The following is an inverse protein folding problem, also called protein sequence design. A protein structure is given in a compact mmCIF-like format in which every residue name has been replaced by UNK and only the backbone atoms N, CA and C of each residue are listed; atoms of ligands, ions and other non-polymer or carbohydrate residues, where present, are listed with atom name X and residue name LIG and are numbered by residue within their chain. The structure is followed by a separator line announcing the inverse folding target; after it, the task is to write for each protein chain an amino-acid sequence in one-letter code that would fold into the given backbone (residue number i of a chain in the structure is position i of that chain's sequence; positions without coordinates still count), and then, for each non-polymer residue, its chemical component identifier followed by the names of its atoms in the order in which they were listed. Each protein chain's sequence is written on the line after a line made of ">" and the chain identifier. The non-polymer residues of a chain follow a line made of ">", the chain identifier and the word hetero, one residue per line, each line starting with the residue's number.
data_IF_721561363578
#
_entry.id   IF_721561363578
#
_cell.length_a   1.000
_cell.length_b   1.000
_cell.length_c   1.000
_cell.angle_alpha   90.00
_cell.angle_beta   90.00
_cell.angle_gamma   90.00
#
_symmetry.space_group_name_H-M   'P 1'
#
loop_
_entity.id
_entity.type
_entity.pdbx_description
1 polymer ?
#
# COMPACT_ATOMS: atom_id res chain seq x y z
N UNK A 1 -8.62 26.64 -3.30
CA UNK A 1 -7.49 26.02 -2.70
C UNK A 1 -7.85 25.51 -0.99
N UNK A 2 -8.70 25.91 0.22
CA UNK A 2 -8.94 24.92 1.05
C UNK A 2 -9.51 24.00 0.60
N UNK A 3 -10.63 23.23 0.00
CA UNK A 3 -11.54 22.59 -0.45
C UNK A 3 -10.36 21.74 -1.44
N UNK A 4 -9.41 22.31 -2.00
CA UNK A 4 -8.64 21.48 -3.13
C UNK A 4 -7.55 20.51 -1.99
N UNK A 5 -7.07 21.15 -1.20
CA UNK A 5 -5.96 20.26 -0.25
C UNK A 5 -6.48 19.29 0.16
N UNK A 6 -7.91 19.51 1.29
CA UNK A 6 -8.60 18.72 1.81
C UNK A 6 -9.33 17.69 0.39
N UNK A 7 -9.73 17.80 -0.40
CA UNK A 7 -10.03 17.00 -1.64
C UNK A 7 -8.93 16.09 -2.30
N UNK A 8 -7.90 15.74 -2.42
CA UNK A 8 -6.67 15.65 -3.00
C UNK A 8 -6.41 14.81 -1.53
N UNK A 9 -6.56 15.11 0.15
CA UNK A 9 -6.33 14.08 1.27
C UNK A 9 -7.46 13.05 1.35
N UNK A 10 -8.66 13.34 0.27
CA UNK A 10 -9.94 12.43 0.51
C UNK A 10 -9.50 11.33 -0.82
N UNK A 11 -8.98 11.58 -2.02
CA UNK A 11 -9.08 10.92 -3.06
C UNK A 11 -7.16 9.94 -2.24
N UNK A 12 -6.43 10.45 -1.78
CA UNK A 12 -5.66 9.83 -1.20
C UNK A 12 -5.87 8.03 -0.88
N UNK A 13 -6.66 9.00 0.78
CA UNK A 13 -7.55 7.35 0.76
C UNK A 13 -8.39 6.82 0.18
N UNK A 14 -9.39 7.31 -0.72
CA UNK A 14 -10.06 6.34 -1.34
C UNK A 14 -9.11 5.63 -2.58
N UNK A 15 -8.17 5.81 -2.92
CA UNK A 15 -7.23 5.07 -3.18
C UNK A 15 -6.70 4.33 -2.35
N UNK A 16 -5.71 4.45 -1.37
CA UNK A 16 -5.61 3.27 -0.39
C UNK A 16 -6.58 2.23 0.02
N UNK A 17 -8.22 2.50 0.34
CA UNK A 17 -9.16 1.81 -0.29
C UNK A 17 -9.01 0.94 -1.22
N UNK A 18 -9.20 1.12 -2.39
CA UNK A 18 -9.37 0.47 -3.42
C UNK A 18 -7.88 -0.53 -3.66
N UNK A 19 -6.88 0.22 -3.39
CA UNK A 19 -5.57 -1.03 -3.54
C UNK A 19 -5.27 -1.82 -2.27
N UNK A 20 -6.10 -1.42 -0.97
CA UNK A 20 -6.00 -2.41 -0.30
C UNK A 20 -7.03 -3.84 -0.92
N UNK A 21 -8.13 -2.92 -1.29
CA UNK A 21 -9.58 -4.14 -1.70
C UNK A 21 -8.55 -5.01 -2.99
N UNK A 22 -7.99 -4.35 -3.39
CA UNK A 22 -7.45 -5.00 -4.58
C UNK A 22 -5.87 -6.12 -5.01
N UNK A 23 -5.67 -5.61 -3.61
CA UNK A 23 -4.71 -6.39 -3.19
C UNK A 23 -4.80 -7.91 -2.06
N UNK A 24 -6.37 -7.69 -1.44
CA UNK A 24 -6.72 -8.61 -0.78
C UNK A 24 -7.76 -9.72 -1.64
N UNK A 25 -7.89 -9.18 -3.03
CA UNK A 25 -8.70 -10.04 -3.83
C UNK A 25 -7.43 -10.55 -4.52
N UNK A 26 -6.07 -9.93 -5.49
CA UNK A 26 -5.42 -11.07 -5.76
C UNK A 26 -4.63 -11.61 -4.67
N UNK A 27 -4.39 -11.54 -3.52
CA UNK A 27 -4.17 -12.39 -2.31
C UNK A 27 -5.25 -13.74 -2.09
N UNK A 28 -6.22 -13.55 -2.63
CA UNK A 28 -7.30 -14.48 -2.27
C UNK A 28 -7.38 -15.50 -3.76
N UNK A 29 -7.04 -14.38 -4.81
CA UNK A 29 -7.37 -15.29 -6.34
C UNK A 29 -6.03 -16.06 -6.03
N UNK A 30 -4.59 -15.73 -5.56
CA UNK A 30 -3.44 -17.17 -6.04
C UNK A 30 -3.86 -17.89 -4.91
N UNK A 31 -4.10 -17.98 -3.51
CA UNK A 31 -4.46 -18.54 -2.37
C UNK A 31 -5.22 -20.03 -2.92
N UNK A 32 -6.29 -19.69 -4.40
CA UNK A 32 -7.03 -20.87 -5.17
C UNK A 32 -6.56 -21.38 -6.03
N UNK A 33 -5.55 -20.45 -6.45
CA UNK A 33 -4.62 -21.20 -8.20
C UNK A 33 -3.94 -21.86 -7.01
N UNK A 34 -3.47 -21.64 -6.11
CA UNK A 34 -2.26 -22.52 -5.08
C UNK A 34 -2.91 -23.81 -5.05
N UNK A 35 -4.31 -23.23 -4.13
CA UNK A 35 -4.68 -24.97 -3.28
C UNK A 35 -5.45 -26.15 -4.84
N UNK A 36 -5.96 -25.35 -5.77
CA UNK A 36 -6.10 -26.25 -6.97
C UNK A 36 -4.82 -27.19 -7.16
N UNK A 37 -3.49 -26.34 -7.76
CA UNK A 37 -2.70 -26.90 -7.76
C UNK A 37 -1.98 -27.93 -6.63
N UNK A 38 -2.10 -27.55 -5.60
CA UNK A 38 -1.79 -28.68 -4.76
C UNK A 38 -2.54 -30.17 -4.38
N UNK A 39 -3.95 -29.90 -4.32
CA UNK A 39 -4.57 -31.35 -5.66
C UNK A 39 -4.96 -31.53 -6.40
N UNK A 40 -4.21 -30.90 -7.26
CA UNK A 40 -3.85 -31.56 -8.51
C UNK A 40 -2.57 -32.49 -8.72
N UNK A 41 -3.00 -33.59 -8.29
CA UNK A 41 -1.90 -34.44 -7.82
C UNK A 41 -0.82 -35.17 -8.41
N UNK A 42 -0.49 -34.49 -9.64
CA UNK A 42 0.70 -34.56 -10.45
C UNK A 42 1.64 -33.30 -10.11
N UNK A 43 1.71 -32.31 -9.29
CA UNK A 43 2.53 -31.03 -9.74
C UNK A 43 3.09 -30.87 -8.43
N UNK A 44 2.95 -31.55 -7.21
CA UNK A 44 3.74 -31.45 -6.16
C UNK A 44 5.26 -30.81 -6.21
N UNK A 45 6.20 -31.69 -6.93
CA UNK A 45 7.43 -31.03 -7.71
C UNK A 45 7.71 -30.11 -8.71
N UNK A 46 6.59 -29.81 -9.49
CA UNK A 46 6.34 -28.43 -10.39
C UNK A 46 6.89 -27.13 -10.38
N UNK A 47 7.94 -26.47 -10.79
CA UNK A 47 8.00 -25.25 -10.99
C UNK A 47 6.98 -24.18 -11.23
N UNK A 48 6.15 -24.63 -11.37
CA UNK A 48 4.84 -24.21 -11.37
C UNK A 48 3.99 -23.60 -9.94
N UNK A 49 4.55 -24.92 -9.21
CA UNK A 49 4.47 -24.42 -7.39
C UNK A 49 4.65 -23.47 -6.80
N UNK A 50 6.19 -23.49 -7.55
CA UNK A 50 7.43 -22.62 -6.74
C UNK A 50 7.44 -21.03 -7.25
N UNK A 51 6.78 -20.78 -7.92
CA UNK A 51 6.66 -19.35 -9.11
C UNK A 51 5.14 -19.08 -7.93
N UNK A 52 4.82 -19.84 -7.70
CA UNK A 52 2.98 -19.19 -7.08
C UNK A 52 3.53 -19.14 -5.64
N UNK A 53 4.04 -20.46 -4.82
CA UNK A 53 4.52 -19.59 -3.88
C UNK A 53 5.53 -18.28 -3.68
N UNK A 54 6.39 -18.02 -4.80
CA UNK A 54 7.49 -16.66 -4.62
C UNK A 54 6.19 -15.34 -4.63
N UNK A 55 5.62 -15.68 -5.71
CA UNK A 55 4.16 -14.59 -5.66
C UNK A 55 3.69 -14.31 -4.54
N UNK A 56 2.90 -15.17 -3.69
CA UNK A 56 2.25 -15.59 -2.48
C UNK A 56 3.51 -14.75 -1.23
N UNK A 57 4.59 -15.05 -1.69
CA UNK A 57 5.66 -14.42 -0.89
C UNK A 57 5.60 -12.74 -1.02
N UNK A 58 5.56 -12.20 -2.23
CA UNK A 58 5.85 -11.16 -2.71
C UNK A 58 4.46 -10.05 -2.38
N UNK A 59 3.74 -11.14 -2.94
CA UNK A 59 2.11 -10.64 -2.43
C UNK A 59 2.16 -9.84 -1.15
N UNK A 60 2.16 -10.90 -0.28
CA UNK A 60 2.24 -10.79 1.16
C UNK A 60 3.36 -9.67 1.89
N UNK A 61 4.90 -9.68 1.22
CA UNK A 61 5.75 -8.37 1.57
C UNK A 61 5.09 -7.32 1.00
N UNK A 62 4.40 -7.51 -0.33
CA UNK A 62 3.67 -5.75 -0.91
C UNK A 62 2.67 -5.31 -0.05
N UNK A 63 1.88 -6.46 0.69
CA UNK A 63 0.88 -5.56 1.29
C UNK A 63 1.77 -4.74 2.66
N UNK A 64 2.81 -5.55 3.34
CA UNK A 64 3.64 -4.51 4.13
C UNK A 64 4.20 -3.14 3.79
N UNK A 65 5.13 -3.37 2.80
CA UNK A 65 5.39 -1.92 1.95
C UNK A 65 4.03 -1.25 1.45
N UNK A 66 2.70 -1.18 1.19
CA UNK A 66 1.34 -0.43 0.66
C UNK A 66 1.06 -0.11 1.97
N UNK A 67 1.42 -0.86 3.26
CA UNK A 67 0.51 -0.30 4.57
C UNK A 67 1.52 0.72 5.48
N UNK A 68 2.54 0.44 5.22
CA UNK A 68 3.72 2.08 5.46
C UNK A 68 3.55 2.84 4.80
N UNK A 69 3.35 2.74 3.08
CA UNK A 69 3.66 3.89 2.15
C UNK A 69 2.20 4.79 2.77
N UNK A 70 0.62 4.40 2.78
CA UNK A 70 -0.13 4.62 3.87
C UNK A 70 -0.08 5.42 4.92
N UNK A 71 0.36 4.75 5.52
CA UNK A 71 -0.04 4.38 7.31
C UNK A 71 -0.01 5.96 8.06
N UNK A 72 0.66 7.02 7.07
CA UNK A 72 0.33 8.57 7.93
C UNK A 72 0.31 9.37 6.16
N UNK A 73 -1.29 10.09 5.94
CA UNK A 73 -1.62 11.20 5.14
C UNK A 73 -0.22 11.56 4.44
N UNK A 74 -0.27 11.88 3.75
CA UNK A 74 0.76 12.84 3.02
C UNK A 74 0.89 14.27 3.76
N UNK A 75 -0.40 15.02 3.93
CA UNK A 75 -0.77 16.04 4.36
C UNK A 75 0.36 15.97 5.69
N UNK A 76 -0.03 15.43 6.24
CA UNK A 76 1.07 15.37 7.82
C UNK A 76 2.44 15.20 7.49
N UNK A 77 2.86 14.42 6.55
CA UNK A 77 3.99 13.85 5.99
C UNK A 77 4.70 14.88 5.77
N UNK A 78 3.97 15.55 4.85
CA UNK A 78 4.71 17.13 4.35
C UNK A 78 5.29 18.22 5.26
N UNK A 79 4.32 18.25 6.89
CA UNK A 79 5.03 19.02 7.60
C UNK A 79 6.18 18.82 8.30
N UNK A 80 7.04 17.49 7.96
CA UNK A 80 8.27 17.29 8.36
C UNK A 80 9.15 17.88 7.39
N UNK A 81 8.62 18.20 6.41
CA UNK A 81 9.88 19.11 5.41
C UNK A 81 9.55 20.48 5.27
N UNK A 82 8.10 20.63 5.32
CA UNK A 82 7.60 22.20 5.18
C UNK A 82 7.07 22.77 6.19
N UNK A 83 7.25 22.08 7.95
CA UNK A 83 7.27 22.70 8.54
C UNK A 83 5.57 23.54 8.95
N UNK A 84 5.87 24.80 9.49
CA UNK A 84 4.60 25.48 9.51
C UNK A 84 4.18 25.93 8.24
N UNK A 85 4.66 26.05 7.04
CA UNK A 85 4.65 25.96 5.68
C UNK A 85 3.26 25.06 5.09
N UNK A 86 3.60 23.94 5.69
CA UNK A 86 2.77 22.66 5.03
C UNK A 86 1.07 22.96 5.06
N UNK A 87 0.53 22.45 3.77
CA UNK A 87 -0.72 22.78 3.57
C UNK A 87 -1.73 22.30 4.06
N UNK A 88 -1.42 21.41 5.66
CA UNK A 88 -2.22 20.61 7.01
C UNK A 88 -2.42 21.68 7.53
N UNK A 89 -1.63 23.05 7.68
CA UNK A 89 -1.82 24.45 8.45
C UNK A 89 -2.68 25.11 7.70
N UNK A 90 -3.24 24.79 6.46
CA UNK A 90 -4.60 25.67 5.52
C UNK A 90 -5.61 24.97 5.88
N UNK A 91 -5.73 23.80 6.32
CA UNK A 91 -7.25 23.14 6.70
C UNK A 91 -7.80 23.65 7.87
N UNK A 92 -9.02 23.43 8.12
CA UNK A 92 -9.84 24.15 9.71
C UNK A 92 -9.48 22.55 10.39
N UNK A 93 -9.97 23.60 11.51
CA UNK A 93 -9.83 22.84 12.77
C UNK A 93 -10.75 20.99 13.21
N UNK A 94 -12.00 21.21 11.87
CA UNK A 94 -12.70 19.73 11.95
C UNK A 94 -11.95 19.06 10.80
N UNK A 95 -11.73 19.38 9.79
CA UNK A 95 -10.29 18.76 9.29
C UNK A 95 -9.06 18.38 8.89
N UNK A 96 -8.33 18.95 10.06
CA UNK A 96 -7.36 18.97 10.49
C UNK A 96 -7.48 17.51 11.32
N UNK A 97 -8.76 17.24 12.04
CA UNK A 97 -8.94 16.36 13.46
C UNK A 97 -9.02 14.74 12.56
N UNK A 98 -9.88 15.24 11.23
CA UNK A 98 -10.10 14.01 10.74
C UNK A 98 -8.72 13.59 10.04
N UNK A 99 -7.85 14.22 9.79
CA UNK A 99 -6.42 13.75 8.91
C UNK A 99 -5.52 13.13 9.96
N UNK A 100 -5.87 13.76 11.12
CA UNK A 100 -4.91 13.43 12.57
C UNK A 100 -5.58 11.49 12.73
N UNK A 101 -7.05 12.13 12.92
CA UNK A 101 -7.63 10.18 12.93
C UNK A 101 -7.31 9.22 11.94
N UNK A 102 -6.91 9.89 10.64
CA UNK A 102 -6.06 9.23 10.05
C UNK A 102 -4.83 8.55 9.52
N UNK A 103 -4.58 9.01 10.61
CA UNK A 103 -2.84 8.35 11.41
C UNK A 103 -3.05 7.49 12.08
N UNK A 104 -4.18 7.43 12.59
CA UNK A 104 -3.98 5.87 13.90
C UNK A 104 -3.69 6.54 14.95
N UNK A 105 -4.12 7.59 15.20
CA UNK A 105 -4.67 8.74 16.33
C UNK A 105 -5.54 8.90 16.68
N UNK A 106 -6.27 7.90 17.72
CA UNK A 106 -7.86 8.41 18.30
C UNK A 106 -8.23 9.57 19.29
N UNK A 107 -7.00 10.56 19.42
CA UNK A 107 -6.75 11.81 20.37
C UNK A 107 -7.05 13.31 19.38
N UNK A 108 -7.47 13.91 20.16
CA UNK A 108 -7.90 15.33 20.09
C UNK A 108 -6.69 15.71 19.81
N UNK A 109 -6.81 16.52 18.60
CA UNK A 109 -5.75 17.16 18.11
C UNK A 109 -5.78 18.98 19.04
N UNK A 110 -4.33 18.90 19.66
CA UNK A 110 -4.37 20.30 20.20
C UNK A 110 -5.44 21.62 18.86
N UNK A 111 -5.59 22.56 19.39
CA UNK A 111 -6.17 23.41 18.16
C UNK A 111 -5.35 24.71 17.56
N UNK A 112 -4.39 24.33 17.97
CA UNK A 112 -3.05 24.86 17.75
C UNK A 112 -1.73 23.66 17.73
N UNK A 113 -1.39 22.44 17.16
CA UNK A 113 -0.47 22.20 17.17
C UNK A 113 0.45 22.88 16.57
N UNK A 114 2.07 22.83 16.58
CA UNK A 114 3.08 22.34 16.58
C UNK A 114 3.79 21.62 15.28
N UNK A 115 4.36 22.11 14.38
CA UNK A 115 5.32 21.06 13.47
C UNK A 115 6.05 20.21 14.28
N UNK A 116 6.68 20.48 15.20
CA UNK A 116 7.88 19.61 15.90
C UNK A 116 6.48 18.76 16.94
N UNK A 117 5.82 19.23 17.43
CA UNK A 117 4.75 17.84 18.19
C UNK A 117 4.27 17.38 17.33
N UNK A 118 3.90 17.36 15.97
CA UNK A 118 3.26 16.62 15.05
C UNK A 118 4.23 15.29 14.60
N UNK A 119 5.36 16.05 14.31
CA UNK A 119 6.68 15.05 14.16
C UNK A 119 7.22 14.16 14.85
N UNK A 120 7.56 14.89 16.14
CA UNK A 120 7.68 13.43 17.17
C UNK A 120 6.09 12.45 17.45
N UNK A 121 5.47 12.79 17.60
CA UNK A 121 4.18 12.39 17.71
C UNK A 121 4.44 11.22 16.86
N UNK A 122 4.14 11.87 15.11
CA UNK A 122 3.78 10.79 13.89
C UNK A 122 5.51 9.70 13.82
N UNK A 123 6.05 10.32 14.32
CA UNK A 123 7.72 10.20 14.13
C UNK A 123 8.25 10.08 12.51
N UNK A 124 7.49 11.30 11.69
CA UNK A 124 7.88 11.34 10.56
C UNK A 124 9.01 11.10 10.11
N UNK A 125 9.68 11.57 10.51
CA UNK A 125 11.49 11.18 9.99
C UNK A 125 11.63 10.07 9.79
N UNK A 126 11.17 8.66 10.58
CA UNK A 126 11.41 7.46 10.16
C UNK A 126 10.16 6.97 8.96
N UNK A 127 8.87 8.34 8.78
CA UNK A 127 8.21 7.09 8.12
C UNK A 127 8.67 7.98 6.98
N UNK A 128 9.16 9.56 6.93
CA UNK A 128 9.39 9.90 5.45
C UNK A 128 10.05 9.46 4.25
N UNK A 129 11.06 8.26 4.50
CA UNK A 129 12.10 7.39 3.51
C UNK A 129 10.84 6.35 2.85
N UNK A 130 9.57 5.65 3.16
CA UNK A 130 8.88 5.20 3.04
C UNK A 130 7.79 5.21 1.53
N UNK A 131 7.52 7.09 2.00
CA UNK A 131 6.51 7.42 0.59
C UNK A 131 8.09 7.27 -0.50
N UNK A 132 9.14 7.65 -0.35
CA UNK A 132 9.78 7.45 -2.04
C UNK A 132 10.11 5.72 -1.89
N UNK A 133 10.45 5.13 -1.38
CA UNK A 133 10.26 3.30 -1.20
C UNK A 133 9.27 2.59 -1.92
N UNK A 134 8.19 3.49 -1.13
CA UNK A 134 6.82 2.27 -1.52
C UNK A 134 6.26 2.89 -3.06
N UNK A 135 7.08 4.24 -3.95
CA UNK A 135 6.48 4.26 -4.91
C UNK A 135 7.21 3.15 -5.77
N UNK A 136 9.06 3.59 -5.49
CA UNK A 136 9.24 2.56 -6.81
C UNK A 136 9.49 1.31 -6.51
N UNK A 137 8.94 0.80 -5.20
CA UNK A 137 8.37 -1.20 -4.63
C UNK A 137 7.51 -0.95 -5.38
N UNK A 138 6.29 -0.26 -5.76
CA UNK A 138 4.81 -0.47 -6.11
C UNK A 138 5.23 -0.63 -7.94
N UNK A 139 6.23 0.33 -8.17
CA UNK A 139 6.31 0.21 -9.59
C UNK A 139 7.05 -1.53 -10.44
N UNK A 140 8.14 -1.71 -8.95
CA UNK A 140 8.77 -2.82 -9.05
C UNK A 140 7.79 -3.99 -9.49
N UNK A 141 6.90 -4.24 -8.04
CA UNK A 141 5.93 -5.18 -7.49
C UNK A 141 5.10 -5.05 -9.29
N UNK A 142 4.87 -4.45 -9.86
CA UNK A 142 3.20 -4.10 -10.66
C UNK A 142 4.47 -4.88 -11.90
N UNK A 143 5.78 -4.58 -12.48
CA UNK A 143 6.19 -5.66 -13.55
C UNK A 143 6.43 -6.77 -12.87
N UNK A 144 6.93 -7.06 -11.79
CA UNK A 144 6.94 -8.83 -11.64
C UNK A 144 5.46 -9.29 -11.82
N UNK A 145 4.49 -8.87 -11.25
CA UNK A 145 3.27 -9.45 -11.20
C UNK A 145 2.76 -9.53 -12.52
N UNK A 146 2.97 -8.80 -13.66
CA UNK A 146 2.85 -9.04 -14.66
C UNK A 146 3.30 -9.88 -15.63
N UNK A 147 4.64 -10.09 -15.67
CA UNK A 147 5.68 -10.91 -16.11
C UNK A 147 5.53 -12.14 -15.62
N UNK A 148 4.98 -12.36 -14.40
CA UNK A 148 4.68 -13.80 -14.13
C UNK A 148 3.53 -14.52 -14.16
N UNK A 149 2.36 -13.08 -14.39
CA UNK A 149 1.03 -13.73 -14.51
C UNK A 149 0.97 -14.25 -16.34
N UNK A 150 1.88 -13.79 -17.35
CA UNK A 150 1.73 -13.61 -18.52
C UNK A 150 3.14 -15.02 -18.88
N UNK A 151 3.77 -15.43 -17.99
CA UNK A 151 4.61 -16.70 -18.13
C UNK A 151 3.76 -17.84 -17.61
N UNK A 152 3.19 -17.63 -16.65
CA UNK A 152 2.21 -18.75 -15.83
C UNK A 152 1.16 -18.98 -17.00
N UNK A 153 0.19 -18.20 -17.73
CA UNK A 153 -0.76 -17.93 -18.62
C UNK A 153 -0.25 -18.77 -20.23
N UNK A 154 1.12 -18.52 -20.45
CA UNK A 154 1.54 -19.08 -21.46
C UNK A 154 2.03 -20.50 -21.76
N UNK A 155 2.90 -20.83 -20.58
CA UNK A 155 2.78 -22.19 -19.69
C UNK A 155 1.06 -23.26 -20.20
N UNK A 156 0.70 -22.39 -19.34
CA UNK A 156 -1.07 -23.15 -19.15
C UNK A 156 -1.11 -23.08 -20.63
N UNK A 157 -1.31 -22.34 -21.75
CA UNK A 157 -1.17 -22.60 -23.14
C UNK A 157 -1.36 -23.56 -24.11
N UNK A 158 0.32 -23.41 -23.02
CA UNK A 158 1.54 -24.37 -24.39
C UNK A 158 1.12 -25.87 -23.63
N UNK A 159 1.32 -25.94 -22.27
CA UNK A 159 1.45 -27.59 -21.86
C UNK A 159 -0.53 -27.58 -21.17
N UNK A 160 -1.85 -27.03 -20.83
CA UNK A 160 -2.45 -26.77 -20.37
C UNK A 160 -2.06 -27.65 -18.75
N UNK A 161 -0.67 -26.90 -18.37
CA UNK A 161 -0.09 -27.54 -16.95
C UNK A 161 0.58 -28.51 -17.42
N UNK A 162 -0.08 -29.90 -18.04
CA UNK A 162 0.49 -31.56 -18.28
C UNK A 162 1.96 -31.46 -18.68
N UNK A 163 2.63 -31.34 -17.37
CA UNK A 163 3.81 -31.82 -17.74
C UNK A 163 4.27 -33.40 -16.93
#
# INVERSE_FOLDING_TARGET
>A
MKNEVFHHFLKEQKLYKILSRIAKYVSIFFLIVYLYLLFSSSYTASPLIVVINYLAILTSFSGIITFKYFEIPTLLLAVFTEGKSAEFFQLGLPERQLVWRKSGREDVLPPDPTPEFITMNLHLYDRYPWKRIGKIYSMGYLVVILTSIFYLTSVYLETGFQN
#
